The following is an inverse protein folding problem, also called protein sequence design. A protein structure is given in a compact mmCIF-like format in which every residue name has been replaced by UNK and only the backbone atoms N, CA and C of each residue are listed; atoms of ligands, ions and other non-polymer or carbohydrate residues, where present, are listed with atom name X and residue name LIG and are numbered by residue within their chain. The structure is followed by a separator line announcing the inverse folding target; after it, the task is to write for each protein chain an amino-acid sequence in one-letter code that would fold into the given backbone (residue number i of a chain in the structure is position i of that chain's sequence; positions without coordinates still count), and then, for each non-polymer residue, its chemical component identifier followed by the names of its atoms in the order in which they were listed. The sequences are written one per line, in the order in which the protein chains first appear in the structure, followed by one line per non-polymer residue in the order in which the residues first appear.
data_IF_808868747219
#
_entry.id   IF_808868747219
#
_cell.length_a   1.000
_cell.length_b   1.000
_cell.length_c   1.000
_cell.angle_alpha   90.00
_cell.angle_beta   90.00
_cell.angle_gamma   90.00
#
_symmetry.space_group_name_H-M   'P 1'
#
loop_
_entity.id
_entity.type
_entity.pdbx_description
1 polymer ?
#
# COMPACT_ATOMS: atom_id res chain seq x y z
N UNK A 1 20.39 -11.86 7.02
CA UNK A 1 19.48 -10.99 8.02
C UNK A 1 18.55 -10.17 6.78
N UNK A 2 17.59 -10.71 6.15
CA UNK A 2 17.63 -9.97 4.91
C UNK A 2 16.70 -8.87 5.40
N UNK A 3 17.68 -7.60 5.05
CA UNK A 3 17.23 -6.08 5.94
C UNK A 3 15.70 -5.74 4.87
N UNK A 4 15.85 -5.80 3.56
CA UNK A 4 14.76 -5.94 2.30
C UNK A 4 13.33 -5.93 2.71
N UNK A 5 13.86 -7.44 3.41
CA UNK A 5 12.09 -7.62 3.93
C UNK A 5 11.09 -7.23 5.23
N UNK A 6 12.25 -6.88 5.82
CA UNK A 6 12.02 -5.99 7.02
C UNK A 6 11.63 -4.40 6.51
N UNK A 7 12.02 -3.96 5.81
CA UNK A 7 12.15 -2.55 4.91
C UNK A 7 10.53 -2.75 4.10
N UNK A 8 10.43 -3.75 3.50
CA UNK A 8 9.07 -3.92 2.74
C UNK A 8 8.10 -4.07 4.03
N UNK A 9 8.19 -4.42 4.92
CA UNK A 9 7.12 -4.74 5.89
C UNK A 9 6.93 -3.51 6.48
N UNK A 10 7.57 -2.65 6.85
CA UNK A 10 7.21 -1.31 7.20
C UNK A 10 6.87 -0.82 6.28
N UNK A 11 7.32 -0.73 5.52
CA UNK A 11 6.80 0.86 4.13
C UNK A 11 5.56 0.20 3.29
N UNK A 12 5.38 -1.09 3.42
CA UNK A 12 3.77 -1.37 2.57
C UNK A 12 2.41 -1.49 3.79
N UNK A 13 1.56 -1.07 4.03
CA UNK A 13 0.93 -0.51 2.90
C UNK A 13 1.42 1.06 2.99
N UNK A 14 1.10 1.82 4.17
CA UNK A 14 1.60 3.49 4.71
C UNK A 14 2.36 4.09 2.89
N UNK A 15 3.54 3.28 2.10
CA UNK A 15 4.01 3.81 1.22
C UNK A 15 2.96 4.55 -0.11
N UNK A 16 2.13 3.33 -0.16
CA UNK A 16 1.26 3.67 -1.28
C UNK A 16 0.04 4.77 -0.63
N UNK A 17 -0.19 4.85 0.76
CA UNK A 17 -1.41 6.35 0.75
C UNK A 17 -0.19 7.41 0.50
N UNK A 18 1.05 7.39 1.36
CA UNK A 18 1.78 8.63 0.76
C UNK A 18 1.56 9.07 -0.78
N UNK A 19 2.33 7.84 -1.63
CA UNK A 19 2.59 7.98 -2.94
C UNK A 19 0.60 8.64 -3.75
N UNK A 20 0.18 8.45 -3.03
CA UNK A 20 -1.78 8.60 -3.58
C UNK A 20 -1.87 10.20 -3.40
N UNK A 21 -1.54 10.13 -2.12
CA UNK A 21 -2.09 11.76 -1.77
C UNK A 21 -1.06 12.75 -2.30
N UNK A 22 0.41 12.60 -2.95
CA UNK A 22 1.48 12.72 -4.07
C UNK A 22 0.79 12.88 -5.02
N UNK A 23 -0.03 11.83 -5.76
CA UNK A 23 -0.36 11.93 -7.00
C UNK A 23 -1.33 12.31 -7.33
N UNK A 24 -2.42 12.01 -6.23
CA UNK A 24 -4.04 12.76 -6.70
C UNK A 24 -4.40 13.71 -6.21
N UNK A 25 -5.39 14.64 -6.80
CA UNK A 25 -6.04 15.79 -6.76
C UNK A 25 -6.61 15.73 -5.51
N UNK A 26 -6.75 16.90 -4.57
CA UNK A 26 -7.99 16.36 -3.10
C UNK A 26 -8.58 16.50 -3.51
N UNK A 27 -9.47 17.01 -4.87
CA UNK A 27 -10.49 17.02 -5.24
C UNK A 27 -11.17 15.42 -5.44
N UNK A 28 -10.42 14.30 -5.89
CA UNK A 28 -10.62 12.88 -6.07
C UNK A 28 -10.04 12.46 -5.05
N UNK A 29 -9.84 12.88 -3.69
CA UNK A 29 -9.64 12.08 -2.53
C UNK A 29 -10.64 11.51 -1.58
N UNK A 30 -10.97 10.18 -2.24
CA UNK A 30 -12.23 9.44 -1.94
C UNK A 30 -11.26 8.59 -0.79
N UNK A 31 -12.00 8.49 0.20
CA UNK A 31 -11.57 7.11 1.45
C UNK A 31 -11.93 5.62 0.43
N UNK A 32 -13.66 5.95 0.46
CA UNK A 32 -13.44 4.09 0.16
C UNK A 32 -13.36 3.85 -1.67
N UNK A 33 -12.94 4.66 -2.44
CA UNK A 33 -11.92 4.63 -3.62
C UNK A 33 -10.65 4.36 -3.48
N UNK A 34 -9.84 5.20 -2.85
CA UNK A 34 -8.61 4.33 -2.41
C UNK A 34 -8.56 3.29 -1.36
N UNK A 35 -9.55 3.05 -1.01
CA UNK A 35 -9.82 1.42 -0.25
C UNK A 35 -9.90 0.64 -0.65
N UNK A 36 -11.20 0.45 -1.66
CA UNK A 36 -11.52 -0.44 -2.97
C UNK A 36 -9.57 -0.80 -3.49
N UNK A 37 -9.21 0.57 -4.11
CA UNK A 37 -7.55 0.48 -4.87
C UNK A 37 -6.85 -0.23 -4.31
N UNK A 38 -6.36 0.13 -3.05
CA UNK A 38 -6.09 -0.68 -1.84
C UNK A 38 -5.67 -2.01 -1.93
N UNK A 39 -6.91 -2.85 -1.66
CA UNK A 39 -7.32 -3.85 -1.43
C UNK A 39 -7.08 -4.75 -2.63
N UNK A 40 -7.02 -4.52 -3.90
CA UNK A 40 -6.46 -5.05 -5.33
C UNK A 40 -5.12 -4.48 -5.41
N UNK A 41 -4.13 -3.88 -4.63
CA UNK A 41 -2.77 -3.95 -4.75
C UNK A 41 -2.25 -4.85 -3.55
N UNK A 42 -3.02 -4.91 -2.49
CA UNK A 42 -2.72 -5.85 -1.23
C UNK A 42 -2.92 -7.30 -2.16
N UNK A 43 -3.82 -7.67 -2.81
CA UNK A 43 -3.99 -9.23 -3.46
C UNK A 43 -2.97 -9.35 -4.55
N UNK A 44 -2.20 -7.90 -5.05
CA UNK A 44 -1.03 -7.88 -6.25
C UNK A 44 0.20 -8.01 -5.33
N UNK A 45 0.41 -7.15 -4.19
CA UNK A 45 1.20 -7.91 -3.07
C UNK A 45 1.58 -9.15 -2.95
N UNK A 46 0.24 -9.80 -2.52
CA UNK A 46 0.20 -10.88 -1.93
C UNK A 46 1.23 -12.18 -2.83
N UNK A 47 0.25 -12.05 -4.34
CA UNK A 47 1.17 -12.82 -5.30
C UNK A 47 2.77 -12.80 -5.58
N UNK A 48 3.00 -11.50 -5.37
CA UNK A 48 4.36 -10.77 -5.73
C UNK A 48 5.13 -11.59 -4.40
N UNK A 49 4.62 -11.83 -3.00
CA UNK A 49 5.32 -12.51 -2.19
C UNK A 49 5.95 -11.09 -1.22
N UNK A 50 5.63 -10.49 -1.27
CA UNK A 50 6.27 -9.44 -0.78
C UNK A 50 5.42 -9.21 0.86
N UNK A 51 6.60 -8.84 1.65
CA UNK A 51 6.19 -8.91 3.21
C UNK A 51 6.06 -7.23 3.22
N UNK A 52 4.49 -7.36 3.52
CA UNK A 52 3.76 -6.23 3.20
C UNK A 52 2.96 -6.54 4.97
N UNK A 53 2.71 -5.55 5.79
CA UNK A 53 2.16 -5.42 7.05
C UNK A 53 0.17 -5.72 6.69
N UNK A 54 -0.26 -7.04 6.98
CA UNK A 54 -1.55 -7.14 7.05
C UNK A 54 -2.61 -6.06 7.78
N UNK A 55 -3.08 -5.42 7.81
CA UNK A 55 -4.14 -4.60 8.46
C UNK A 55 -5.16 -5.45 8.21
N UNK A 56 -5.51 -6.34 9.94
CA UNK A 56 -6.77 -6.31 9.88
C UNK A 56 -7.50 -5.33 10.55
#
# INVERSE_FOLDING_TARGET
MNNQSRFEYMLYPRLLAVAEIGWTAPENRSWPDFKARLNGQLTYLDKVGINYRRCE
#
